data_IF_888907390573
#
_entry.id   IF_888907390573
#
_cell.length_a   1.000
_cell.length_b   1.000
_cell.length_c   1.000
_cell.angle_alpha   90.00
_cell.angle_beta   90.00
_cell.angle_gamma   90.00
#
_symmetry.space_group_name_H-M   'P 1'
#
loop_
_entity.id
_entity.type
_entity.pdbx_description
1 polymer ?
#
# COMPACT_ATOMS: atom_id res chain seq x y z
N UNK A 1 3.93 -6.36 -4.25
CA UNK A 1 3.84 -6.51 -2.58
C UNK A 1 2.66 -7.33 -2.27
N UNK A 2 1.10 -6.73 -2.77
CA UNK A 2 0.13 -7.57 -2.05
C UNK A 2 -0.02 -9.00 -3.08
N UNK A 3 0.42 -8.77 -3.74
CA UNK A 3 0.51 -10.54 -4.95
C UNK A 3 0.98 -11.18 -4.37
N UNK A 4 2.42 -11.05 -3.55
CA UNK A 4 3.20 -12.07 -2.64
C UNK A 4 2.20 -12.32 -1.03
N UNK A 5 1.21 -11.94 -0.65
CA UNK A 5 0.83 -11.57 0.57
C UNK A 5 -0.95 -12.62 0.74
N UNK A 6 -0.99 -12.18 -0.78
CA UNK A 6 -2.79 -12.54 -0.98
C UNK A 6 -2.44 -14.50 -1.53
N UNK A 7 -3.68 -14.48 -1.19
CA UNK A 7 -3.77 -15.91 -1.51
C UNK A 7 -4.92 -16.14 -2.37
N UNK A 8 -5.47 -15.06 -2.31
CA UNK A 8 -6.55 -14.70 -3.41
C UNK A 8 -6.09 -14.14 -4.91
N UNK A 9 -6.66 -13.75 -6.26
CA UNK A 9 -6.58 -13.28 -7.30
C UNK A 9 -6.39 -11.90 -6.87
N UNK A 10 -6.35 -11.08 -8.08
CA UNK A 10 -6.50 -9.54 -7.86
C UNK A 10 -7.91 -9.00 -7.34
N UNK A 11 -8.73 -9.08 -6.56
CA UNK A 11 -7.39 -7.22 -6.19
C UNK A 11 -6.53 -7.57 -5.14
N UNK A 12 -6.66 -8.99 -4.51
CA UNK A 12 -5.90 -9.23 -3.38
C UNK A 12 -6.01 -8.44 -2.02
N UNK A 13 -7.75 -8.40 -2.23
CA UNK A 13 -8.63 -7.75 -0.45
C UNK A 13 -8.16 -8.40 0.64
N UNK A 14 -7.52 -9.54 0.78
CA UNK A 14 -6.85 -10.49 1.75
C UNK A 14 -5.93 -10.10 2.41
N UNK A 15 -5.52 -9.64 1.44
CA UNK A 15 -3.54 -8.66 2.13
C UNK A 15 -4.28 -7.55 2.74
N UNK A 16 -5.28 -6.73 2.27
CA UNK A 16 -5.41 -5.57 3.29
C UNK A 16 -5.61 -5.57 4.93
N UNK A 17 -5.89 -6.76 5.16
CA UNK A 17 -5.73 -6.89 6.66
C UNK A 17 -4.84 -6.77 7.26
N UNK A 18 -3.55 -7.21 7.00
CA UNK A 18 -2.57 -6.79 7.00
C UNK A 18 -1.49 -5.85 6.93
N UNK A 19 -2.23 -4.96 5.92
CA UNK A 19 -1.29 -3.54 5.76
C UNK A 19 -2.13 -2.55 6.37
N UNK A 20 -3.57 -2.85 6.85
CA UNK A 20 -4.26 -1.76 7.81
C UNK A 20 -3.69 -1.95 9.34
N UNK A 21 -3.37 -2.94 9.89
CA UNK A 21 -2.86 -3.54 11.10
C UNK A 21 -1.38 -3.01 11.34
N UNK A 22 -0.86 -2.87 10.04
CA UNK A 22 1.11 -2.14 10.20
C UNK A 22 0.61 -0.55 10.28
N UNK A 23 -0.41 0.00 9.38
CA UNK A 23 -0.58 1.58 9.08
C UNK A 23 -1.01 1.90 10.90
N UNK A 24 -2.18 1.09 11.56
CA UNK A 24 -2.69 1.47 12.76
C UNK A 24 -1.87 1.05 14.00
N UNK A 25 -1.30 0.30 13.81
CA UNK A 25 0.16 0.39 14.67
C UNK A 25 1.25 1.29 14.56
N UNK A 26 1.85 1.81 13.21
CA UNK A 26 2.73 2.61 13.64
C UNK A 26 2.33 4.16 12.28
N UNK A 27 1.36 4.68 12.51
CA UNK A 27 1.08 5.18 11.39
C UNK A 27 1.82 6.37 11.00
N UNK A 28 2.99 7.19 11.86
CA UNK A 28 4.10 7.65 11.27
C UNK A 28 5.35 7.08 10.81
N UNK A 29 5.08 5.68 10.70
CA UNK A 29 6.16 4.98 10.13
C UNK A 29 6.15 3.83 9.05
N UNK A 30 4.93 4.31 7.89
CA UNK A 30 4.39 3.53 6.68
C UNK A 30 4.56 4.57 5.88
N UNK A 31 4.95 3.98 4.37
CA UNK A 31 4.52 4.31 3.28
C UNK A 31 4.07 3.32 2.55
N UNK A 32 3.37 4.18 1.53
CA UNK A 32 2.77 3.13 -0.05
C UNK A 32 3.67 3.14 -0.85
N UNK A 33 3.81 2.01 -1.95
CA UNK A 33 4.56 2.44 -3.02
C UNK A 33 3.95 0.97 -4.02
N UNK A 34 3.28 1.59 -5.38
CA UNK A 34 3.10 0.59 -6.19
C UNK A 34 3.89 -1.25 -6.12
N UNK A 35 5.04 -1.24 -6.20
CA UNK A 35 5.92 -2.35 -6.47
C UNK A 35 6.13 -2.10 -8.12
N UNK A 36 5.66 -1.63 -9.06
CA UNK A 36 6.04 -1.35 -10.59
C UNK A 36 7.32 -1.27 -10.73
N UNK A 37 7.58 -2.35 -11.64
CA UNK A 37 7.17 -2.64 -12.73
C UNK A 37 6.70 -4.56 -11.98
N UNK A 38 6.45 -4.56 -10.71
CA UNK A 38 5.92 -6.35 -10.38
C UNK A 38 6.97 -6.89 -10.70
N UNK A 39 8.43 -6.78 -10.50
CA UNK A 39 9.06 -7.86 -10.56
C UNK A 39 9.17 -8.85 -9.43
N UNK A 40 9.34 -10.50 -10.25
CA UNK A 40 9.07 -11.73 -9.40
C UNK A 40 7.53 -11.96 -9.39
N UNK A 41 6.73 -11.11 -10.31
CA UNK A 41 5.31 -11.33 -10.34
C UNK A 41 5.08 -12.57 -11.23
N UNK A 42 4.58 -13.39 -10.94
CA UNK A 42 4.34 -15.05 -11.22
C UNK A 42 2.19 -15.20 -11.81
N UNK A 43 2.08 -14.68 -12.57
CA UNK A 43 0.74 -14.06 -13.10
C UNK A 43 0.35 -13.02 -14.37
N UNK A 44 -0.59 -12.42 -14.37
CA UNK A 44 -0.81 -11.64 -15.32
C UNK A 44 -0.50 -10.20 -14.67
N UNK A 45 -0.24 -9.23 -15.24
CA UNK A 45 -0.11 -7.90 -14.78
C UNK A 45 -1.21 -7.11 -14.19
N UNK A 46 -0.56 -6.90 -12.63
CA UNK A 46 -1.55 -6.15 -11.96
C UNK A 46 -1.97 -5.06 -12.28
N UNK A 47 -3.16 -4.58 -12.52
CA UNK A 47 -3.81 -3.05 -12.84
C UNK A 47 -3.00 -2.27 -11.87
N UNK A 48 -2.09 -1.02 -11.60
CA UNK A 48 -1.87 -0.11 -10.81
C UNK A 48 -2.71 0.86 -10.33
N UNK A 49 -4.03 0.78 -11.23
CA UNK A 49 -5.14 2.07 -10.68
C UNK A 49 -5.89 0.74 -9.75
N UNK A 50 -5.73 -0.56 -10.22
CA UNK A 50 -6.68 -1.50 -9.01
C UNK A 50 -5.96 -1.43 -7.63
N UNK A 51 -4.51 -1.06 -7.47
CA UNK A 51 -4.19 -1.72 -6.12
C UNK A 51 -4.11 0.23 -5.43
N UNK A 52 -4.11 0.87 -6.32
CA UNK A 52 -4.62 2.49 -5.73
C UNK A 52 -5.95 2.91 -5.15
N UNK A 53 -6.47 2.49 -5.24
CA UNK A 53 -8.25 2.36 -5.54
C UNK A 53 -8.36 1.20 -3.77
N UNK A 54 -7.51 0.47 -3.32
CA UNK A 54 -7.38 0.37 -2.83
C UNK A 54 -7.11 1.14 -0.69
N UNK A 55 -6.01 1.67 -1.26
CA UNK A 55 -5.68 2.72 0.03
C UNK A 55 -6.56 3.23 0.69
N UNK A 56 -8.13 3.95 -0.04
CA UNK A 56 -8.98 4.40 1.62
C UNK A 56 -9.35 2.99 2.14
N UNK A 57 -9.47 1.89 1.92
CA UNK A 57 -9.94 0.40 2.39
C UNK A 57 -8.55 0.14 3.23
N UNK A 58 -7.37 0.35 3.16
CA UNK A 58 -6.44 -0.06 3.97
C UNK A 58 -6.27 1.32 5.04
N UNK A 59 -6.13 2.25 4.54
CA UNK A 59 -6.26 3.07 5.84
C UNK A 59 -7.61 4.20 5.86
N UNK A 60 -8.33 3.95 6.61
CA UNK A 60 -10.01 5.00 6.01
C UNK A 60 -9.83 6.46 6.36
N UNK A 61 -8.57 6.55 7.60
CA UNK A 61 -8.67 8.06 7.78
C UNK A 61 -7.96 8.97 6.84
N UNK A 62 -8.74 9.99 6.58
CA UNK A 62 -7.79 11.26 5.35
C UNK A 62 -6.47 11.20 6.32
N UNK A 63 -6.28 11.98 7.08
CA UNK A 63 -5.25 12.46 7.79
C UNK A 63 -4.10 11.41 8.43
N UNK A 64 -4.65 9.55 8.59
CA UNK A 64 -3.49 8.48 8.03
C UNK A 64 -2.94 8.52 6.90
N UNK A 65 -3.89 8.14 5.64
CA UNK A 65 -3.22 8.54 4.59
C UNK A 65 -2.57 9.49 4.05
N UNK A 66 -2.83 11.08 4.23
CA UNK A 66 -2.15 12.10 3.91
C UNK A 66 -0.69 11.67 5.08
N UNK A 67 -0.55 11.38 5.97
CA UNK A 67 0.64 10.86 6.88
C UNK A 67 0.95 9.66 5.99
N UNK A 68 0.78 8.47 5.56
CA UNK A 68 1.71 7.59 4.50
C UNK A 68 2.31 8.01 3.22
N UNK A 69 1.24 8.86 2.74
CA UNK A 69 1.43 8.90 1.39
C UNK A 69 2.34 10.48 1.37
N UNK A 70 2.13 11.44 1.66
CA UNK A 70 3.29 12.49 1.70
C UNK A 70 4.07 12.59 2.71
N UNK A 71 3.44 12.77 4.65
CA UNK A 71 4.61 13.56 5.04
C UNK A 71 5.70 12.51 5.50
N UNK A 72 4.77 11.21 5.61
CA UNK A 72 6.17 10.03 6.03
C UNK A 72 7.46 9.97 4.99
N UNK A 73 6.99 9.77 3.74
CA UNK A 73 7.98 9.96 2.17
C UNK A 73 8.87 11.26 2.72
N UNK A 74 7.94 12.09 2.38
CA UNK A 74 8.76 13.58 2.06
C UNK A 74 10.00 14.13 3.68
N UNK A 75 9.56 13.17 4.51
CA UNK A 75 10.52 13.26 6.12
C UNK A 75 11.89 12.17 5.69
N UNK A 76 11.27 10.82 4.94
CA UNK A 76 12.31 9.79 4.99
C UNK A 76 13.21 10.10 4.09
N UNK A 77 12.74 10.56 2.93
CA UNK A 77 13.19 10.45 1.77
C UNK A 77 14.30 12.38 1.56
N UNK A 78 13.91 12.85 2.39
CA UNK A 78 14.11 14.55 2.81
C UNK A 78 13.94 15.31 1.80
N UNK A 79 12.64 15.32 1.01
CA UNK A 79 12.08 16.19 -0.20
C UNK A 79 12.08 17.81 0.51
N UNK A 80 12.95 18.52 -0.07
CA UNK A 80 13.08 20.02 0.70
C UNK A 80 14.38 20.83 0.41
#
# INVERSE_FOLDING_TARGET
>A
GADRLSKQKLPYTDALLIASSIAAHAPERTMWGSDWPHVNLHGPMTDDACLVDLIPQMVPSEAARHRMLVDNPAEFFRFG
#
